data_IF_826508689130
#
_entry.id   IF_826508689130
#
_cell.length_a   1.000
_cell.length_b   1.000
_cell.length_c   1.000
_cell.angle_alpha   90.00
_cell.angle_beta   90.00
_cell.angle_gamma   90.00
#
_symmetry.space_group_name_H-M   'P 1'
#
loop_
_entity.id
_entity.type
_entity.pdbx_description
1 polymer ?
#
# COMPACT_ATOMS: atom_id res chain seq x y z
N UNK A 1 24.79 0.09 12.01
CA UNK A 1 23.31 0.74 11.38
C UNK A 1 22.22 -0.02 11.85
N UNK A 2 21.23 0.45 12.16
CA UNK A 2 19.61 -0.10 12.08
C UNK A 2 19.54 -1.10 10.59
N UNK A 3 18.94 -2.23 10.26
CA UNK A 3 18.41 -2.79 9.25
C UNK A 3 17.35 -2.98 8.66
N UNK A 4 17.64 -2.13 7.82
CA UNK A 4 16.31 -1.55 6.96
C UNK A 4 16.04 -2.34 5.49
N UNK A 5 14.58 -2.87 5.59
CA UNK A 5 14.58 -4.16 4.39
C UNK A 5 13.66 -2.90 3.63
N UNK A 6 13.50 -3.37 2.47
CA UNK A 6 12.23 -2.61 1.34
C UNK A 6 11.55 -4.01 0.78
N UNK A 7 10.66 -3.51 1.09
CA UNK A 7 9.68 -4.95 0.40
C UNK A 7 8.82 -4.06 -0.52
N UNK A 8 9.12 -4.97 -1.75
CA UNK A 8 8.66 -4.28 -3.08
C UNK A 8 7.13 -5.18 -3.40
N UNK A 9 6.18 -4.49 -3.28
CA UNK A 9 5.17 -5.30 -4.20
C UNK A 9 4.66 -5.51 -5.58
N UNK A 10 5.14 -6.62 -6.00
CA UNK A 10 5.71 -6.74 -7.73
C UNK A 10 4.05 -7.32 -8.35
N UNK A 11 3.32 -6.84 -8.87
CA UNK A 11 2.19 -7.09 -9.82
C UNK A 11 2.37 -6.61 -11.09
N UNK A 12 2.02 -7.51 -12.09
CA UNK A 12 1.88 -6.95 -12.97
C UNK A 12 3.33 -6.68 -13.94
N UNK A 13 3.13 -5.24 -14.31
CA UNK A 13 4.56 -4.93 -15.38
C UNK A 13 5.83 -4.59 -14.41
N UNK A 14 6.93 -5.57 -15.28
CA UNK A 14 8.00 -5.57 -14.44
C UNK A 14 8.88 -4.69 -14.88
N UNK A 15 8.62 -3.96 -15.72
CA UNK A 15 9.62 -2.59 -15.97
C UNK A 15 9.20 -1.36 -15.09
N UNK A 16 8.25 -1.32 -13.82
CA UNK A 16 8.00 -0.50 -13.36
C UNK A 16 8.49 -1.00 -12.41
N UNK A 17 8.39 -2.55 -11.38
CA UNK A 17 8.95 -2.74 -10.46
C UNK A 17 10.52 -2.66 -10.67
N UNK A 18 11.14 -3.09 -11.96
CA UNK A 18 12.31 -2.80 -12.63
C UNK A 18 12.97 -1.27 -12.34
N UNK A 19 12.16 -0.34 -12.81
CA UNK A 19 12.52 1.49 -12.23
C UNK A 19 12.13 1.53 -10.95
N UNK A 20 11.30 1.04 -10.32
CA UNK A 20 11.06 0.95 -8.46
C UNK A 20 12.97 0.48 -8.20
N UNK A 21 13.00 -0.82 -8.19
CA UNK A 21 14.47 -1.24 -7.74
C UNK A 21 15.35 0.01 -8.01
N UNK A 22 15.53 -0.14 -8.95
CA UNK A 22 16.82 0.96 -9.54
C UNK A 22 16.91 2.36 -8.37
N UNK A 23 15.89 2.66 -8.26
CA UNK A 23 15.32 3.95 -7.53
C UNK A 23 16.08 3.54 -5.77
N UNK A 24 15.78 2.37 -5.74
CA UNK A 24 16.12 2.14 -4.40
C UNK A 24 17.43 2.09 -4.34
N UNK A 25 18.20 0.95 -5.50
CA UNK A 25 19.69 0.73 -5.64
C UNK A 25 20.28 2.22 -5.31
N UNK A 26 19.56 3.24 -5.82
CA UNK A 26 20.65 4.68 -5.57
C UNK A 26 19.99 5.25 -4.47
N UNK A 27 19.54 5.00 -3.62
CA UNK A 27 19.44 5.70 -2.39
C UNK A 27 20.80 5.61 -1.87
N UNK A 28 20.40 6.89 -0.77
CA UNK A 28 21.85 7.23 0.28
C UNK A 28 22.11 6.56 1.41
N UNK A 29 20.79 5.74 1.36
CA UNK A 29 20.96 4.42 2.72
C UNK A 29 21.01 3.26 2.25
N UNK A 30 21.93 2.46 3.27
CA UNK A 30 21.70 0.71 2.90
C UNK A 30 20.87 0.08 3.42
N UNK A 31 20.46 -1.04 2.58
CA UNK A 31 19.03 -1.24 2.34
C UNK A 31 19.19 -2.78 2.19
N UNK A 32 18.47 -3.82 2.85
CA UNK A 32 18.21 -5.14 1.98
C UNK A 32 17.11 -4.96 1.04
N UNK A 33 16.86 -5.73 0.32
CA UNK A 33 15.34 -5.62 -0.80
C UNK A 33 14.91 -6.71 -0.90
N UNK A 34 13.36 -6.89 -0.94
CA UNK A 34 12.89 -7.76 -1.12
C UNK A 34 11.55 -7.60 -1.92
N UNK A 35 11.76 -8.32 -2.88
CA UNK A 35 10.20 -8.19 -4.14
C UNK A 35 9.31 -9.35 -3.88
N UNK A 36 7.93 -8.85 -3.08
CA UNK A 36 7.36 -10.12 -2.99
C UNK A 36 6.59 -10.09 -4.58
N UNK A 37 6.38 -11.11 -5.45
CA UNK A 37 6.04 -11.45 -6.57
C UNK A 37 4.41 -11.93 -5.96
N UNK A 38 3.09 -11.07 -6.34
CA UNK A 38 1.69 -11.21 -6.36
C UNK A 38 1.65 -12.19 -7.73
N UNK A 39 2.27 -13.14 -7.84
CA UNK A 39 1.15 -13.97 -8.93
C UNK A 39 1.39 -13.61 -10.36
N UNK A 40 2.65 -12.69 -10.85
CA UNK A 40 2.84 -12.01 -12.35
C UNK A 40 2.91 -13.64 -13.17
N UNK A 41 2.87 -12.81 -14.39
CA UNK A 41 2.49 -13.51 -15.65
C UNK A 41 4.09 -14.38 -15.52
N UNK A 42 4.38 -16.20 -16.04
CA UNK A 42 5.68 -16.19 -16.20
C UNK A 42 6.73 -15.90 -17.18
N UNK A 43 5.83 -15.13 -18.30
CA UNK A 43 6.50 -14.92 -19.51
C UNK A 43 7.47 -13.10 -18.93
N UNK A 44 6.97 -12.75 -17.70
CA UNK A 44 8.24 -11.78 -17.11
C UNK A 44 9.19 -11.87 -16.18
N UNK A 45 8.91 -13.44 -15.94
CA UNK A 45 9.99 -14.19 -14.75
C UNK A 45 11.49 -14.08 -16.18
N UNK A 46 11.39 -14.54 -17.39
CA UNK A 46 12.18 -14.54 -18.53
C UNK A 46 13.08 -13.19 -18.40
N UNK A 47 12.83 -11.63 -18.21
CA UNK A 47 13.71 -10.88 -17.66
C UNK A 47 14.73 -10.62 -16.45
N UNK A 48 14.25 -11.09 -15.37
CA UNK A 48 14.87 -11.36 -14.15
C UNK A 48 16.27 -12.10 -14.47
N UNK A 49 16.04 -13.46 -15.15
CA UNK A 49 17.31 -14.04 -15.50
C UNK A 49 18.42 -12.76 -15.96
N UNK A 50 18.53 -11.81 -16.47
CA UNK A 50 19.10 -10.94 -16.97
C UNK A 50 19.77 -9.94 -15.78
N UNK A 51 19.23 -10.02 -14.42
CA UNK A 51 19.85 -9.44 -13.37
C UNK A 51 20.60 -10.83 -12.63
N UNK A 52 22.11 -10.83 -12.87
CA UNK A 52 23.30 -12.01 -11.90
C UNK A 52 22.81 -11.62 -10.35
N UNK A 53 22.29 -10.74 -9.88
CA UNK A 53 22.00 -10.29 -8.73
C UNK A 53 20.81 -10.93 -7.98
N UNK A 54 20.08 -11.50 -8.30
CA UNK A 54 18.76 -11.97 -7.77
C UNK A 54 19.18 -13.25 -7.00
N UNK A 55 18.39 -13.33 -5.98
CA UNK A 55 18.15 -14.87 -5.32
C UNK A 55 17.34 -15.48 -4.96
N UNK A 56 16.46 -16.33 -6.23
CA UNK A 56 14.76 -16.51 -6.12
C UNK A 56 14.72 -17.83 -4.79
N UNK A 57 13.69 -16.47 -3.78
CA UNK A 57 13.29 -17.70 -2.87
C UNK A 57 11.57 -18.82 -3.19
N UNK A 58 12.44 -19.79 -3.36
CA UNK A 58 10.90 -20.66 -3.29
C UNK A 58 10.20 -20.71 -1.89
N UNK A 59 9.45 -21.59 -1.36
CA UNK A 59 8.44 -22.07 -0.81
C UNK A 59 9.65 -22.18 0.93
N UNK A 60 10.49 -22.52 0.99
CA UNK A 60 11.37 -22.67 1.79
C UNK A 60 13.15 -22.12 1.80
N UNK A 61 13.35 -21.21 2.56
CA UNK A 61 14.83 -20.47 2.56
C UNK A 61 15.73 -21.79 3.64
N UNK A 62 16.88 -22.43 2.69
CA UNK A 62 17.61 -23.50 2.70
C UNK A 62 19.09 -22.41 3.27
N UNK A 63 19.04 -21.45 3.36
CA UNK A 63 20.25 -20.76 2.89
C UNK A 63 20.00 -18.93 3.01
N UNK A 64 20.73 -18.27 4.19
CA UNK A 64 20.41 -16.72 4.05
C UNK A 64 21.72 -16.45 2.59
N UNK A 65 20.82 -15.66 2.16
CA UNK A 65 21.32 -14.89 0.91
C UNK A 65 22.17 -13.91 1.42
N UNK A 66 23.36 -13.87 0.03
CA UNK A 66 24.95 -13.37 0.67
C UNK A 66 24.16 -11.30 0.42
N UNK A 67 25.28 -10.69 1.42
CA UNK A 67 25.23 -9.44 1.41
C UNK A 67 25.23 -8.64 0.47
N UNK A 68 24.29 -7.98 -0.17
CA UNK A 68 24.02 -7.04 -1.48
C UNK A 68 22.78 -7.91 -2.10
N UNK A 69 22.54 -9.58 -2.47
CA UNK A 69 21.81 -10.03 -2.89
C UNK A 69 20.15 -9.73 -2.80
N UNK A 70 19.51 -9.63 -3.80
CA UNK A 70 17.99 -9.53 -3.28
C UNK A 70 17.19 -10.68 -3.20
N UNK A 71 16.27 -10.64 -2.36
CA UNK A 71 15.36 -12.11 -2.62
C UNK A 71 14.11 -11.77 -3.44
N UNK A 72 14.12 -12.26 -4.41
CA UNK A 72 12.87 -12.67 -4.99
C UNK A 72 11.94 -13.82 -4.47
N UNK A 73 10.90 -12.97 -3.58
CA UNK A 73 9.61 -14.12 -3.35
C UNK A 73 8.75 -14.63 -4.00
N UNK A 74 8.51 -15.41 -4.43
CA UNK A 74 7.14 -15.85 -5.52
C UNK A 74 5.75 -16.19 -4.56
N UNK A 75 4.87 -15.52 -4.83
CA UNK A 75 3.74 -16.13 -4.26
C UNK A 75 3.17 -16.86 -5.23
N UNK A 76 2.60 -18.02 -4.91
CA UNK A 76 1.53 -19.28 -6.05
C UNK A 76 0.61 -18.50 -5.96
N UNK A 77 -0.30 -17.63 -5.65
CA UNK A 77 -1.49 -16.91 -6.56
C UNK A 77 -1.35 -15.50 -5.94
N UNK A 78 -2.51 -14.99 -6.47
CA UNK A 78 -2.47 -13.14 -5.86
C UNK A 78 -3.43 -12.95 -4.99
N UNK A 79 -2.36 -13.00 -3.76
CA UNK A 79 -3.23 -13.36 -2.76
C UNK A 79 -3.48 -11.74 -1.71
N UNK A 80 -3.73 -10.83 -2.81
CA UNK A 80 -4.29 -9.36 -2.63
C UNK A 80 -2.72 -8.56 -1.72
N UNK A 81 -2.68 -7.16 -1.69
CA UNK A 81 -1.62 -6.17 -1.30
C UNK A 81 -1.16 -6.96 0.07
N UNK A 82 -2.17 -7.03 1.19
CA UNK A 82 -1.68 -7.15 2.63
C UNK A 82 -0.98 -8.69 2.83
N UNK A 83 -1.23 -9.22 2.02
CA UNK A 83 -0.18 -10.62 1.84
C UNK A 83 0.38 -11.06 1.51
N UNK A 84 0.75 -10.15 0.62
CA UNK A 84 1.92 -10.16 -0.66
C UNK A 84 3.11 -9.01 0.58
N UNK A 85 2.71 -8.32 1.54
CA UNK A 85 3.13 -7.18 2.27
C UNK A 85 3.87 -7.98 3.38
N UNK A 86 3.05 -9.13 3.82
CA UNK A 86 2.90 -9.74 5.45
C UNK A 86 4.32 -10.97 5.11
N UNK A 87 4.28 -11.11 4.11
CA UNK A 87 5.54 -12.41 3.24
C UNK A 87 6.96 -11.87 3.60
N UNK A 88 6.69 -10.27 2.64
CA UNK A 88 7.87 -9.47 2.92
C UNK A 88 8.29 -9.52 3.88
N UNK A 89 7.49 -8.89 4.63
CA UNK A 89 7.90 -8.91 6.37
C UNK A 89 8.75 -9.76 7.22
N UNK A 90 7.81 -11.04 7.32
CA UNK A 90 8.05 -12.36 7.76
C UNK A 90 9.24 -12.79 7.29
N UNK A 91 10.11 -12.87 6.16
CA UNK A 91 11.20 -12.76 5.47
C UNK A 91 12.32 -11.86 6.10
N UNK A 92 12.00 -10.36 6.25
CA UNK A 92 12.57 -9.47 7.01
C UNK A 92 12.79 -10.05 8.16
N UNK A 93 12.09 -10.20 8.70
CA UNK A 93 12.50 -10.34 10.27
C UNK A 93 13.19 -11.85 10.44
N UNK A 94 13.26 -12.81 9.65
CA UNK A 94 13.75 -14.19 9.86
C UNK A 94 15.08 -13.92 9.52
N UNK A 95 14.92 -13.58 8.00
CA UNK A 95 16.73 -13.63 7.41
C UNK A 95 17.49 -12.33 7.31
N UNK A 96 17.14 -11.47 7.52
CA UNK A 96 17.68 -9.95 8.01
C UNK A 96 17.52 -9.17 9.11
N UNK A 97 16.36 -9.97 9.77
CA UNK A 97 16.48 -9.03 11.14
C UNK A 97 16.26 -7.55 11.12
N UNK A 98 15.71 -7.35 10.44
CA UNK A 98 15.63 -5.82 10.41
C UNK A 98 14.78 -5.37 11.56
N UNK A 99 15.14 -3.94 11.77
CA UNK A 99 15.11 -2.99 12.27
C UNK A 99 13.24 -2.18 11.71
N UNK A 100 13.95 -1.94 10.96
CA UNK A 100 12.90 -1.47 10.03
C UNK A 100 12.09 -1.75 8.48
N UNK A 101 10.93 -1.61 8.53
CA UNK A 101 10.61 -2.13 6.80
C UNK A 101 9.92 -1.11 6.28
N UNK A 102 10.18 -0.84 4.94
CA UNK A 102 9.55 -0.03 3.87
C UNK A 102 8.82 -0.86 3.35
N UNK A 103 7.66 -0.72 3.17
CA UNK A 103 6.61 -1.38 2.29
C UNK A 103 6.10 -0.20 0.75
N UNK A 104 6.62 -0.85 -0.07
CA UNK A 104 6.68 -0.06 -1.82
C UNK A 104 6.26 -0.70 -2.30
N UNK A 105 5.09 0.56 -3.58
CA UNK A 105 4.51 -0.19 -4.67
C UNK A 105 5.57 -0.24 -5.93
N UNK A 106 5.25 -1.05 -6.60
CA UNK A 106 6.28 -1.88 -7.58
C UNK A 106 6.10 -0.65 -8.81
N UNK A 107 5.20 0.40 -8.52
CA UNK A 107 5.04 1.70 -9.37
C UNK A 107 5.24 2.86 -8.86
N UNK A 108 6.15 2.35 -7.90
CA UNK A 108 6.92 4.01 -6.83
C UNK A 108 8.32 4.12 -7.66
N UNK A 109 8.84 5.29 -7.41
CA UNK A 109 10.23 5.52 -7.48
C UNK A 109 10.73 6.25 -6.39
N UNK A 110 11.34 5.76 -5.67
CA UNK A 110 12.28 7.03 -4.34
C UNK A 110 13.16 8.17 -4.61
N UNK A 111 13.18 9.27 -4.23
CA UNK A 111 14.13 10.50 -3.94
C UNK A 111 15.40 9.58 -3.51
N UNK A 112 16.50 9.77 -4.08
CA UNK A 112 17.74 9.36 -3.54
C UNK A 112 18.03 9.48 -1.87
N UNK A 113 17.66 10.51 -1.32
CA UNK A 113 17.44 10.91 0.02
C UNK A 113 16.18 10.41 0.65
N UNK A 114 15.39 9.65 0.13
CA UNK A 114 13.81 8.97 0.71
C UNK A 114 14.11 8.29 1.98
N UNK A 115 15.02 7.00 1.92
CA UNK A 115 14.76 6.37 2.29
C UNK A 115 15.82 7.02 4.11
N UNK A 116 16.47 7.60 4.11
CA UNK A 116 17.23 8.26 5.07
C UNK A 116 16.45 9.38 5.27
N UNK A 117 15.57 9.67 5.13
CA UNK A 117 15.32 10.66 5.55
C UNK A 117 13.84 10.26 6.20
N UNK A 118 12.97 8.91 6.04
CA UNK A 118 12.19 8.54 7.03
C UNK A 118 12.71 7.47 8.31
N UNK A 119 13.58 7.09 7.61
CA UNK A 119 14.94 6.72 8.75
C UNK A 119 15.19 7.74 9.86
N UNK A 120 15.68 9.03 9.59
CA UNK A 120 15.74 10.14 10.11
C UNK A 120 14.50 10.16 11.23
N UNK A 121 13.56 10.47 10.29
CA UNK A 121 12.15 11.21 10.87
C UNK A 121 11.98 10.28 11.85
N UNK A 122 11.38 9.00 11.29
CA UNK A 122 11.23 7.71 12.76
C UNK A 122 11.85 7.89 14.25
N UNK A 123 12.84 7.77 13.64
CA UNK A 123 14.24 7.65 15.08
C UNK A 123 13.94 9.08 16.22
N UNK A 124 13.13 10.10 15.25
CA UNK A 124 12.70 11.06 16.01
C UNK A 124 12.03 11.28 17.01
N UNK A 125 11.05 10.16 16.76
CA UNK A 125 9.04 10.11 16.76
C UNK A 125 9.34 9.07 17.96
N UNK A 126 9.52 8.77 19.47
CA UNK A 126 9.12 7.78 19.93
C UNK A 126 7.71 7.50 20.75
N UNK A 127 6.94 8.38 19.26
CA UNK A 127 4.94 7.73 19.48
C UNK A 127 5.19 7.00 17.93
N UNK A 128 6.06 7.30 17.05
CA UNK A 128 5.70 6.17 15.63
C UNK A 128 5.14 5.59 15.75
N UNK A 129 3.98 5.64 15.11
CA UNK A 129 3.70 3.81 14.42
C UNK A 129 3.90 3.95 12.69
N UNK A 130 2.80 4.31 12.06
CA UNK A 130 3.38 4.47 10.53
C UNK A 130 3.61 5.67 10.07
N UNK A 131 4.72 5.40 9.39
CA UNK A 131 5.10 7.05 8.46
C UNK A 131 5.45 6.87 6.92
N UNK A 132 4.41 7.75 6.10
CA UNK A 132 4.37 8.16 5.06
C UNK A 132 5.60 9.36 4.81
N UNK A 133 6.08 9.11 3.20
CA UNK A 133 5.92 10.18 2.30
C UNK A 133 5.30 10.95 1.79
N UNK A 134 5.62 12.20 1.35
CA UNK A 134 5.04 13.17 -0.02
C UNK A 134 5.01 12.30 -1.08
N UNK A 135 3.75 12.04 -1.64
CA UNK A 135 3.87 11.17 -2.62
C UNK A 135 3.20 11.76 -3.87
N UNK A 136 4.37 12.16 -4.87
CA UNK A 136 3.84 12.77 -6.26
C UNK A 136 3.24 11.94 -7.37
N UNK A 137 2.75 12.54 -8.60
CA UNK A 137 2.30 11.81 -9.62
C UNK A 137 3.74 11.65 -10.17
N UNK A 138 3.97 10.59 -11.33
CA UNK A 138 5.47 10.38 -11.64
C UNK A 138 4.77 11.20 -13.28
N UNK A 139 3.60 11.31 -13.87
CA UNK A 139 3.49 12.01 -15.25
C UNK A 139 2.67 13.03 -14.93
N UNK A 140 2.89 13.87 -14.07
CA UNK A 140 2.39 15.52 -13.80
C UNK A 140 3.16 15.98 -13.32
N UNK A 141 3.98 17.04 -13.46
CA UNK A 141 5.16 17.74 -13.17
C UNK A 141 4.24 18.66 -12.17
N UNK A 142 5.05 18.17 -10.41
CA UNK A 142 4.58 18.90 -9.37
C UNK A 142 3.50 18.27 -8.94
N UNK A 143 2.03 17.77 -9.80
CA UNK A 143 1.25 17.49 -8.97
C UNK A 143 1.14 16.22 -7.52
N UNK A 144 0.96 16.38 -6.37
CA UNK A 144 0.69 16.00 -5.40
C UNK A 144 -0.34 14.82 -5.49
N UNK A 145 -0.08 13.32 -5.31
CA UNK A 145 -0.87 12.41 -5.36
C UNK A 145 -1.58 11.98 -3.94
N UNK A 146 -0.53 12.26 -3.06
CA UNK A 146 -1.06 12.28 -1.27
C UNK A 146 -0.45 12.88 -0.60
N UNK A 147 -0.50 13.11 0.64
CA UNK A 147 0.51 13.51 1.77
C UNK A 147 -0.20 12.68 3.19
N UNK A 148 -0.56 11.81 2.90
CA UNK A 148 -1.69 10.98 3.94
C UNK A 148 -3.31 11.06 3.35
N UNK A 149 -4.02 10.32 4.31
CA UNK A 149 -5.45 10.61 4.36
C UNK A 149 -6.09 11.10 5.13
N UNK A 150 -7.03 11.37 5.11
CA UNK A 150 -8.40 12.25 6.32
C UNK A 150 -9.26 11.41 6.01
N UNK A 151 -9.91 10.71 7.02
CA UNK A 151 -11.14 10.06 7.05
C UNK A 151 -12.47 10.19 8.32
N UNK A 152 -12.90 10.76 8.56
CA UNK A 152 -14.34 10.78 9.16
C UNK A 152 -15.32 9.46 9.13
N UNK A 153 -15.02 9.11 10.43
CA UNK A 153 -15.72 7.99 10.44
C UNK A 153 -17.86 8.07 10.58
N UNK A 154 -17.61 9.24 11.10
CA UNK A 154 -19.36 9.34 11.39
C UNK A 154 -20.03 10.10 10.03
N UNK A 155 -19.16 10.34 8.87
CA UNK A 155 -19.73 9.85 7.26
C UNK A 155 -19.18 9.36 6.40
N UNK A 156 -18.59 8.11 6.63
CA UNK A 156 -17.28 7.66 5.88
C UNK A 156 -16.90 8.18 4.82
N UNK A 157 -16.48 9.36 5.20
CA UNK A 157 -15.76 10.40 4.21
C UNK A 157 -14.36 9.95 4.44
N UNK A 158 -13.60 9.75 3.23
CA UNK A 158 -12.29 9.34 2.57
C UNK A 158 -12.03 10.21 1.64
N UNK A 159 -10.61 10.78 1.82
CA UNK A 159 -9.52 11.53 1.06
C UNK A 159 -8.23 11.44 0.98
N UNK A 160 -7.48 11.53 0.09
CA UNK A 160 -6.24 12.05 0.05
C UNK A 160 -5.66 13.37 0.11
N UNK A 161 -5.03 13.75 1.20
CA UNK A 161 -4.69 15.13 1.58
C UNK A 161 -3.93 15.65 0.51
N UNK A 162 -3.84 16.99 0.00
CA UNK A 162 -3.62 17.33 -1.23
C UNK A 162 -3.59 16.89 -2.73
N UNK A 163 -4.31 15.49 -2.89
CA UNK A 163 -4.50 15.18 -3.68
C UNK A 163 -5.29 15.48 -5.05
N UNK A 164 -4.26 15.95 -6.26
CA UNK A 164 -4.13 16.81 -7.84
C UNK A 164 -3.89 18.05 -7.69
N UNK A 165 -3.36 18.31 -6.02
CA UNK A 165 -2.96 20.09 -6.07
C UNK A 165 -1.72 20.15 -6.41
N UNK A 166 -1.28 21.28 -6.94
CA UNK A 166 0.30 21.51 -7.52
C UNK A 166 1.32 21.75 -6.44
N UNK A 167 1.81 21.09 -5.78
CA UNK A 167 3.11 21.44 -4.96
C UNK A 167 3.68 22.82 -5.11
N UNK A 168 2.95 23.25 -3.73
CA UNK A 168 3.70 24.70 -3.83
C UNK A 168 4.47 24.94 -2.68
N UNK A 169 4.75 23.65 -2.12
CA UNK A 169 5.20 23.90 -0.65
C UNK A 169 4.13 23.58 0.33
N UNK A 170 2.85 23.95 0.02
CA UNK A 170 2.05 24.42 1.43
C UNK A 170 1.91 23.01 1.98
N UNK A 171 2.28 21.77 1.52
CA UNK A 171 2.68 20.71 2.47
C UNK A 171 4.18 20.53 3.16
N UNK A 172 4.59 21.00 4.06
CA UNK A 172 6.37 20.90 4.65
C UNK A 172 6.01 20.13 5.83
N UNK A 173 7.59 19.74 6.54
CA UNK A 173 7.13 19.25 7.55
C UNK A 173 6.86 17.86 8.11
N UNK A 174 6.18 18.11 9.07
CA UNK A 174 5.56 16.43 9.38
C UNK A 174 4.17 16.59 9.66
N UNK A 175 3.46 15.59 9.15
CA UNK A 175 1.90 16.01 8.85
C UNK A 175 1.67 14.57 9.80
N UNK A 176 0.19 15.03 10.56
CA UNK A 176 -0.35 13.44 11.23
C UNK A 176 -1.74 13.62 10.60
N UNK A 177 -1.97 12.37 9.44
CA UNK A 177 -2.90 12.05 8.62
C UNK A 177 -3.46 11.13 9.87
N UNK A 178 -5.26 10.33 9.45
CA UNK A 178 -5.58 9.88 9.77
C UNK A 178 -5.32 8.29 9.76
N UNK A 179 -4.64 7.87 8.30
CA UNK A 179 -3.82 7.20 7.48
C UNK A 179 -2.61 7.63 6.80
N UNK A 180 -1.50 6.78 6.39
CA UNK A 180 -0.68 6.98 5.69
C UNK A 180 -1.15 6.19 4.10
N UNK A 181 -0.24 7.03 3.29
CA UNK A 181 -0.63 6.54 2.12
C UNK A 181 -0.59 5.12 1.69
N UNK A 182 -0.71 4.22 1.51
CA UNK A 182 -0.39 2.94 1.29
C UNK A 182 0.62 2.34 0.32
N UNK A 183 0.98 3.42 -0.76
CA UNK A 183 2.29 3.17 -1.85
C UNK A 183 3.60 3.30 -0.82
N UNK A 184 3.38 3.72 0.13
CA UNK A 184 4.97 4.22 0.89
C UNK A 184 4.75 4.23 2.32
N UNK A 185 4.71 3.15 2.72
CA UNK A 185 4.73 3.16 4.23
C UNK A 185 6.31 2.53 4.80
N UNK A 186 6.48 3.49 5.72
CA UNK A 186 7.41 3.35 6.52
C UNK A 186 7.60 2.70 8.25
N UNK A 187 8.05 1.40 8.87
CA UNK A 187 7.41 1.14 10.18
C UNK A 187 8.55 0.77 10.69
N UNK A 188 8.59 0.43 12.37
CA UNK A 188 9.75 0.00 12.65
C UNK A 188 8.80 -1.98 13.25
N UNK A 189 9.86 -3.16 13.37
CA UNK A 189 9.64 -4.24 13.46
C UNK A 189 9.15 -4.17 14.77
N UNK A 190 9.45 -2.83 16.44
CA UNK A 190 8.49 -3.08 17.25
C UNK A 190 7.40 -2.74 17.11
N UNK A 191 7.02 -1.73 16.40
CA UNK A 191 5.89 -1.51 15.66
C UNK A 191 5.05 -2.43 15.72
N UNK A 192 5.57 -3.33 14.15
CA UNK A 192 4.96 -4.66 13.94
C UNK A 192 4.39 -5.58 15.04
N UNK A 193 5.28 -5.63 15.92
CA UNK A 193 5.51 -6.66 16.71
C UNK A 193 4.33 -6.62 17.98
N UNK A 194 4.11 -5.12 18.27
CA UNK A 194 2.42 -4.69 18.88
C UNK A 194 1.60 -4.89 18.10
N UNK A 195 1.40 -4.06 17.25
CA UNK A 195 0.36 -4.00 16.21
C UNK A 195 -0.04 -5.02 15.64
N UNK A 196 0.37 -6.06 14.89
CA UNK A 196 0.46 -7.91 14.06
C UNK A 196 0.52 -7.13 12.73
N UNK A 197 0.74 -8.18 11.92
CA UNK A 197 0.68 -7.92 10.67
C UNK A 197 -0.48 -7.43 10.05
N UNK A 198 -0.51 -7.32 8.55
CA UNK A 198 -1.80 -6.58 8.15
C UNK A 198 -2.74 -7.64 7.84
N UNK A 199 -3.80 -6.68 8.64
CA UNK A 199 -5.10 -8.33 8.19
C UNK A 199 -5.67 -8.71 6.61
N UNK A 200 -4.94 -9.46 6.20
CA UNK A 200 -5.16 -10.07 5.21
C UNK A 200 -6.48 -10.36 3.95
N UNK A 201 -7.64 -10.21 5.24
CA UNK A 201 -8.86 -10.48 4.41
C UNK A 201 -9.15 -9.18 3.83
N UNK A 202 -8.58 -7.94 4.28
CA UNK A 202 -8.18 -6.93 3.13
C UNK A 202 -7.14 -7.02 2.11
N UNK A 203 -7.99 -7.90 0.81
CA UNK A 203 -7.09 -7.71 -0.33
C UNK A 203 -6.46 -6.89 -0.87
N UNK A 204 -7.39 -5.69 -1.14
CA UNK A 204 -6.93 -4.71 -1.70
C UNK A 204 -8.04 -3.52 -0.88
N UNK A 205 -7.53 -2.50 -0.93
CA UNK A 205 -8.10 -1.26 -0.14
C UNK A 205 -8.30 -1.22 1.15
N UNK A 206 -8.40 -0.29 2.00
CA UNK A 206 -8.38 -0.21 3.26
C UNK A 206 -7.71 -1.11 4.38
N UNK A 207 -6.69 -1.96 3.83
CA UNK A 207 -5.66 -2.40 4.66
C UNK A 207 -4.38 -1.70 5.41
N UNK A 208 -3.74 -0.59 4.76
CA UNK A 208 -3.42 0.45 5.31
C UNK A 208 -3.96 1.00 6.29
N UNK A 209 -4.97 1.03 6.38
CA UNK A 209 -6.34 2.19 7.03
C UNK A 209 -6.69 1.53 8.64
N UNK A 210 -6.74 -0.03 8.05
CA UNK A 210 -6.62 -0.59 9.39
C UNK A 210 -5.67 -0.74 10.25
N UNK A 211 -4.64 -0.99 9.93
CA UNK A 211 -3.17 -1.17 10.42
C UNK A 211 -2.69 0.38 10.82
N UNK A 212 -3.04 1.87 10.34
CA UNK A 212 -2.86 2.92 10.75
C UNK A 212 -4.21 3.04 12.40
N UNK A 213 -4.88 2.42 11.80
CA UNK A 213 -6.16 2.62 13.24
C UNK A 213 -5.63 1.66 14.15
N UNK A 214 -5.35 0.46 13.86
CA UNK A 214 -4.42 -0.30 15.19
C UNK A 214 -3.20 -0.01 15.96
N UNK A 215 -2.61 0.85 15.32
CA UNK A 215 -1.22 1.25 15.73
C UNK A 215 -1.94 2.87 17.23
N UNK A 216 -2.87 3.59 16.25
CA UNK A 216 -3.66 4.52 16.81
C UNK A 216 -4.18 3.57 18.49
N UNK A 217 -4.58 2.48 18.25
CA UNK A 217 -5.15 1.69 19.57
C UNK A 217 -4.49 1.36 20.38
N UNK A 218 -3.14 1.13 20.15
CA UNK A 218 -1.91 0.88 20.93
C UNK A 218 -0.88 2.25 21.45
N UNK A 219 -1.44 3.77 21.34
CA UNK A 219 -0.41 4.51 21.41
C UNK A 219 -0.03 5.09 20.98
N UNK A 220 0.37 4.48 19.15
CA UNK A 220 1.14 5.12 18.50
C UNK A 220 0.57 6.61 17.93
N UNK A 221 1.42 7.01 16.70
CA UNK A 221 0.68 8.57 16.31
C UNK A 221 1.94 7.77 15.01
N UNK A 222 0.19 8.09 13.44
CA UNK A 222 0.81 7.62 12.17
C UNK A 222 1.20 9.48 11.82
N UNK A 223 2.35 8.97 10.62
CA UNK A 223 3.04 10.52 10.73
C UNK A 223 3.50 10.52 9.14
N UNK A 224 3.09 11.52 8.17
CA UNK A 224 3.90 11.93 7.00
C UNK A 224 4.60 12.37 7.10
N UNK A 225 6.10 12.41 6.80
CA UNK A 225 7.20 13.76 6.68
C UNK A 225 6.83 13.70 4.93
N UNK A 226 6.94 15.60 4.49
CA UNK A 226 7.23 16.04 3.34
C UNK A 226 8.54 16.23 3.15
N UNK A 227 9.47 15.87 3.36
CA UNK A 227 10.89 16.26 2.95
C UNK A 227 11.04 14.69 2.51
N UNK A 228 10.33 13.68 2.52
CA UNK A 228 10.30 12.41 1.44
C UNK A 228 10.13 12.11 0.85
N UNK A 229 10.49 12.42 -0.96
CA UNK A 229 9.76 12.18 -1.79
C UNK A 229 9.82 10.97 -2.23
N UNK A 230 8.21 10.70 -2.61
CA UNK A 230 8.21 9.21 -4.03
C UNK A 230 7.57 9.48 -4.94
N UNK A 231 7.42 9.25 -6.16
CA UNK A 231 6.59 9.49 -7.38
C UNK A 231 5.91 7.89 -8.16
N UNK A 232 4.97 8.37 -7.90
CA UNK A 232 3.86 7.19 -7.95
C UNK A 232 3.20 7.45 -9.13
N UNK A 233 3.40 6.78 -10.28
CA UNK A 233 2.76 5.85 -11.42
C UNK A 233 1.37 5.33 -11.13
N UNK A 234 0.53 5.94 -10.94
CA UNK A 234 -0.46 5.63 -10.04
C UNK A 234 -1.80 5.55 -11.36
N UNK A 235 -1.95 3.65 -11.15
CA UNK A 235 -3.14 3.41 -12.47
C UNK A 235 -1.97 2.54 -13.49
N UNK A 236 -0.80 2.15 -13.58
CA UNK A 236 0.13 1.50 -14.17
C UNK A 236 -0.45 0.00 -13.40
N UNK A 237 -0.92 -0.50 -12.66
CA UNK A 237 -0.44 -1.74 -11.75
C UNK A 237 -2.07 -1.83 -11.86
N UNK A 238 -2.90 -1.16 -12.05
CA UNK A 238 -4.38 -1.37 -12.38
C UNK A 238 -5.22 -1.33 -13.75
N UNK A 239 -4.12 -0.89 -14.36
CA UNK A 239 -4.40 -0.93 -15.83
C UNK A 239 -5.25 0.04 -16.30
N UNK A 240 -4.55 1.07 -16.84
CA UNK A 240 -5.23 2.42 -17.57
C UNK A 240 -5.35 3.62 -16.72
N UNK A 241 -5.54 4.33 -16.70
CA UNK A 241 -6.37 6.01 -16.57
C UNK A 241 -7.93 5.32 -16.26
N UNK A 242 -8.06 5.01 -14.91
CA UNK A 242 -9.75 5.04 -15.29
C UNK A 242 -10.75 6.00 -14.42
N UNK A 243 -11.52 6.90 -15.22
CA UNK A 243 -12.23 7.72 -14.98
C UNK A 243 -12.71 6.10 -13.53
N UNK A 244 -12.96 6.91 -12.77
CA UNK A 244 -14.35 6.32 -11.24
C UNK A 244 -15.59 5.55 -11.97
N UNK A 245 -15.91 5.96 -12.87
CA UNK A 245 -17.09 5.55 -14.20
C UNK A 245 -16.92 4.19 -14.41
N UNK A 246 -15.82 4.24 -14.67
CA UNK A 246 -14.99 2.60 -15.33
C UNK A 246 -14.04 1.90 -14.87
N UNK A 247 -14.07 1.90 -13.44
CA UNK A 247 -13.43 0.79 -12.57
C UNK A 247 -14.08 -0.03 -12.64
N UNK A 248 -12.90 -1.26 -12.92
CA UNK A 248 -13.87 -2.61 -12.82
C UNK A 248 -14.72 -3.30 -11.90
N UNK A 249 -15.75 -3.78 -11.72
CA UNK A 249 -16.49 -4.54 -10.88
C UNK A 249 -15.89 -5.28 -9.43
N UNK A 250 -15.40 -5.66 -10.02
CA UNK A 250 -14.02 -6.50 -8.93
C UNK A 250 -13.58 -5.52 -8.06
N UNK A 251 -12.94 -4.40 -8.46
CA UNK A 251 -12.13 -3.29 -7.78
C UNK A 251 -13.66 -2.45 -6.83
N UNK A 252 -14.22 -2.10 -7.69
CA UNK A 252 -15.62 -1.35 -6.79
C UNK A 252 -16.09 -2.61 -5.88
N UNK A 253 -16.53 -3.31 -6.23
CA UNK A 253 -16.67 -4.30 -4.60
C UNK A 253 -15.61 -4.23 -3.59
N UNK A 254 -14.37 -4.57 -4.13
CA UNK A 254 -13.07 -4.63 -2.77
C UNK A 254 -13.20 -3.68 -1.98
N UNK A 255 -12.89 -2.54 -2.56
CA UNK A 255 -13.56 -0.66 -2.38
C UNK A 255 -14.48 -0.74 -1.26
N UNK A 256 -16.18 -1.08 -1.28
CA UNK A 256 -16.87 -0.98 -0.61
C UNK A 256 -16.82 -2.26 0.52
N UNK A 257 -16.84 -3.42 -0.10
CA UNK A 257 -16.56 -4.13 0.77
C UNK A 257 -15.86 -4.34 2.23
N UNK A 258 -14.70 -3.86 1.96
CA UNK A 258 -13.42 -3.25 2.61
C UNK A 258 -14.04 -2.36 3.79
N UNK A 259 -14.93 -1.38 3.19
CA UNK A 259 -15.07 -0.39 3.90
C UNK A 259 -16.16 -1.13 5.03
N UNK A 260 -16.93 -1.84 4.68
CA UNK A 260 -17.96 -2.48 5.59
C UNK A 260 -17.63 -3.22 6.38
N UNK A 261 -16.19 -3.87 6.07
CA UNK A 261 -15.24 -4.62 7.25
C UNK A 261 -14.36 -4.08 8.24
N UNK A 262 -14.05 -2.46 7.67
CA UNK A 262 -13.25 -1.70 8.30
C UNK A 262 -14.40 -1.45 9.45
N UNK A 263 -15.62 -1.04 9.13
CA UNK A 263 -16.46 -0.50 10.05
C UNK A 263 -17.18 -1.66 10.69
N UNK A 264 -16.97 -2.88 10.14
CA UNK A 264 -17.83 -4.07 11.32
C UNK A 264 -16.49 -4.09 12.23
N UNK A 265 -15.15 -4.20 12.12
CA UNK A 265 -14.12 -4.47 12.77
C UNK A 265 -13.59 -3.32 13.58
N UNK A 266 -13.59 -2.48 13.16
CA UNK A 266 -12.95 -0.66 13.91
C UNK A 266 -14.28 -0.02 15.00
N UNK A 267 -15.55 0.03 14.34
CA UNK A 267 -16.79 1.04 14.22
C UNK A 267 -18.00 0.52 14.53
N UNK A 268 -18.39 -0.86 15.18
CA UNK A 268 -19.43 -1.82 15.22
C UNK A 268 -20.71 -0.93 15.51
N UNK A 269 -20.51 -0.04 15.90
CA UNK A 269 -21.55 0.83 16.33
C UNK A 269 -22.17 2.09 15.25
N UNK A 270 -21.35 1.79 14.39
CA UNK A 270 -21.61 3.41 13.64
C UNK A 270 -21.93 2.45 12.04
N UNK A 271 -21.20 1.17 12.10
CA UNK A 271 -21.62 0.15 10.98
C UNK A 271 -22.95 0.61 10.10
N UNK A 272 -23.99 1.09 10.72
CA UNK A 272 -24.90 1.52 9.85
C UNK A 272 -24.74 2.84 9.31
N UNK A 273 -23.97 3.91 9.43
CA UNK A 273 -23.64 4.70 8.81
C UNK A 273 -23.02 4.15 7.50
N UNK A 274 -21.87 3.51 7.86
CA UNK A 274 -21.23 2.66 6.34
C UNK A 274 -22.37 2.35 5.29
N UNK A 275 -23.63 1.45 5.70
CA UNK A 275 -24.76 0.95 4.96
C UNK A 275 -25.50 2.45 4.61
N UNK A 276 -25.95 2.99 5.26
CA UNK A 276 -26.12 4.45 4.94
C UNK A 276 -25.80 5.00 3.67
N UNK A 277 -24.04 5.46 3.64
CA UNK A 277 -23.60 6.09 2.98
C UNK A 277 -23.34 5.20 1.29
N UNK A 278 -23.21 3.84 1.39
CA UNK A 278 -23.46 3.05 0.83
C UNK A 278 -24.71 3.02 -0.39
N UNK A 279 -26.19 3.15 0.54
CA UNK A 279 -27.13 3.42 -0.36
C UNK A 279 -27.12 4.64 -1.09
N UNK A 280 -26.52 5.70 -0.28
CA UNK A 280 -26.44 6.88 -1.03
C UNK A 280 -25.78 6.52 -2.38
N UNK A 281 -24.51 5.90 -2.42
CA UNK A 281 -23.84 6.01 -3.27
C UNK A 281 -24.63 5.29 -4.97
N UNK A 282 -25.40 4.08 -3.84
CA UNK A 282 -26.40 3.25 -5.29
C UNK A 282 -27.15 4.10 -5.94
N UNK A 283 -28.28 5.03 -5.06
CA UNK A 283 -29.61 5.86 -5.32
C UNK A 283 -28.04 7.46 -6.78
N UNK A 284 -26.79 7.60 -5.71
CA UNK A 284 -26.31 8.21 -7.16
C UNK A 284 -26.20 7.39 -8.36
N UNK A 285 -25.72 6.29 -8.07
CA UNK A 285 -25.41 5.16 -9.83
C UNK A 285 -26.47 5.19 -10.57
N UNK A 286 -27.86 4.87 -10.02
CA UNK A 286 -29.08 5.03 -10.25
C UNK A 286 -29.64 6.19 -11.23
N UNK A 287 -29.22 7.89 -10.31
CA UNK A 287 -29.42 8.61 -10.98
C UNK A 287 -28.53 8.94 -12.68
N UNK A 288 -27.25 8.33 -12.27
CA UNK A 288 -26.32 8.78 -13.63
C UNK A 288 -26.67 7.47 -14.28
N UNK A 289 -27.90 6.95 -14.33
CA UNK A 289 -28.15 5.59 -15.74
C UNK A 289 -26.87 4.42 -15.31
N UNK A 290 -25.90 4.42 -14.50
CA UNK A 290 -24.97 3.07 -14.26
C UNK A 290 -25.34 1.83 -13.49
N UNK A 291 -26.63 1.16 -13.86
CA UNK A 291 -27.53 0.33 -13.05
C UNK A 291 -26.96 -0.56 -12.89
N UNK A 292 -25.76 -1.26 -13.54
CA UNK A 292 -24.44 -2.58 -13.46
C UNK A 292 -24.17 -2.19 -12.34
N UNK A 293 -23.32 -0.62 -12.32
CA UNK A 293 -22.83 -0.66 -10.98
C UNK A 293 -23.24 -0.15 -9.49
N UNK A 294 -24.64 -0.05 -9.84
CA UNK A 294 -25.88 0.33 -8.61
C UNK A 294 -25.76 -1.41 -8.17
N UNK A 295 -26.35 -2.34 -8.98
CA UNK A 295 -26.73 -3.64 -8.49
C UNK A 295 -25.19 -4.26 -7.80
N UNK A 296 -24.04 -3.87 -8.39
CA UNK A 296 -22.91 -4.96 -7.96
C UNK A 296 -22.88 -4.49 -6.62
N UNK A 297 -23.14 -3.39 -6.11
CA UNK A 297 -22.68 -2.15 -5.25
C UNK A 297 -24.24 -3.39 -4.23
N UNK A 298 -25.45 -3.28 -4.53
CA UNK A 298 -26.38 -4.15 -3.57
C UNK A 298 -26.07 -5.05 -3.54
N UNK A 299 -25.59 -5.88 -4.05
CA UNK A 299 -25.08 -7.45 -3.65
C UNK A 299 -23.97 -7.39 -2.31
N UNK A 300 -23.05 -6.44 -3.03
CA UNK A 300 -22.12 -6.04 -1.41
C UNK A 300 -22.78 -5.89 -0.64
N UNK A 301 -23.67 -4.85 -0.32
CA UNK A 301 -24.36 -4.55 0.79
C UNK A 301 -24.86 -5.84 1.94
N UNK A 302 -25.42 -6.85 0.67
CA UNK A 302 -26.28 -8.21 0.96
C UNK A 302 -25.28 -9.08 1.45
N UNK A 303 -23.90 -8.96 1.42
CA UNK A 303 -22.75 -9.76 1.86
C UNK A 303 -22.58 -10.65 0.82
N UNK A 304 -22.68 -10.69 -0.63
CA UNK A 304 -22.18 -11.38 -2.04
C UNK A 304 -20.54 -11.53 -1.70
N UNK A 305 -20.19 -12.40 -1.52
CA UNK A 305 -18.65 -12.95 -1.44
C UNK A 305 -17.94 -12.32 -3.15
N UNK A 306 -16.94 -11.08 -2.45
CA UNK A 306 -16.58 -10.36 -3.83
C UNK A 306 -15.63 -11.71 -4.44
N UNK A 307 -14.84 -13.03 -3.42
CA UNK A 307 -14.06 -13.85 -4.21
C UNK A 307 -15.29 -14.96 -5.84
N UNK A 308 -16.24 -14.44 -5.51
CA UNK A 308 -17.22 -15.58 -6.58
C UNK A 308 -17.42 -14.14 -8.15
N UNK A 309 -16.81 -12.99 -8.49
CA UNK A 309 -17.05 -12.43 -9.69
C UNK A 309 -16.26 -12.50 -10.12
N UNK A 310 -16.09 -13.28 -11.65
CA UNK A 310 -14.91 -13.40 -12.58
C UNK A 310 -14.21 -12.79 -12.46
N UNK A 311 -12.77 -12.71 -11.87
CA UNK A 311 -11.76 -11.92 -12.40
C UNK A 311 -11.82 -11.57 -13.96
N UNK A 312 -12.24 -10.22 -14.71
CA UNK A 312 -12.23 -9.87 -15.82
C UNK A 312 -10.95 -9.91 -16.35
#
# INVERSE_FOLDING_TARGET
MPEITVVIIHYGDYALTSACLNSVLRSNEAVSIIICDNASNVADQQLLHDHANYYFYGTSLTEKPLKGQIIWHRMGFNAGYAAAANAGIRIAKTIYQSDYILILNNDCTVHPACIKTLRHTYESLPDCGLLGAKVLFSSADGLINSVGGSFNKWTCWQKNIGAREVDAGQYSGLLKPDYVYGACMFISMKCIDTIGLMDERFLLYQEEHDWCIRALGKGYTNYTTCDALVFHQQGASSGKKIKQQQAPDYILALQYGNLIRLYLKHFPLLTPVAFIRLFMIVAKRIVHRQYRHAFLLMKVIFGYRIHELPAS
#
